data_IF_825834158819
#
_entry.id   IF_825834158819
#
_cell.length_a   1.000
_cell.length_b   1.000
_cell.length_c   1.000
_cell.angle_alpha   90.00
_cell.angle_beta   90.00
_cell.angle_gamma   90.00
#
_symmetry.space_group_name_H-M   'P 1'
#
loop_
_entity.id
_entity.type
_entity.pdbx_description
1 polymer ?
#
# COMPACT_ATOMS: atom_id res chain seq x y z
N UNK A 1 3.04 0.20 27.96
CA UNK A 1 2.46 -0.81 26.31
C UNK A 1 1.96 0.33 25.47
N UNK A 2 2.64 0.06 24.38
CA UNK A 2 2.06 0.79 22.89
C UNK A 2 0.34 0.67 22.62
N UNK A 3 -0.36 1.15 22.36
CA UNK A 3 -1.88 1.56 22.03
C UNK A 3 -2.06 2.14 20.70
N UNK A 4 -2.02 1.24 19.56
CA UNK A 4 -2.28 2.32 18.44
C UNK A 4 -3.99 2.91 18.25
N UNK A 5 -3.73 4.09 18.05
CA UNK A 5 -5.47 4.74 17.96
C UNK A 5 -5.43 5.63 16.60
N UNK A 6 -6.02 4.40 15.54
CA UNK A 6 -5.83 5.38 14.15
C UNK A 6 -7.22 5.89 14.13
N UNK A 7 -7.05 7.36 13.24
CA UNK A 7 -8.13 8.31 12.62
C UNK A 7 -9.50 7.38 12.12
N UNK A 8 -10.84 7.24 12.79
CA UNK A 8 -11.53 6.70 12.38
C UNK A 8 -11.98 7.50 10.93
N UNK A 9 -11.99 6.84 9.90
CA UNK A 9 -12.03 6.88 8.56
C UNK A 9 -13.83 6.26 7.83
N UNK A 10 -14.13 5.44 8.67
CA UNK A 10 -15.30 4.56 8.01
C UNK A 10 -16.14 5.11 7.21
N UNK A 11 -16.60 6.53 7.36
CA UNK A 11 -17.56 7.40 6.98
C UNK A 11 -16.84 7.73 5.51
N UNK A 12 -15.66 8.24 5.34
CA UNK A 12 -15.55 8.72 4.39
C UNK A 12 -15.61 7.88 3.10
N UNK A 13 -16.25 8.62 1.95
CA UNK A 13 -16.48 8.22 0.56
C UNK A 13 -15.29 9.07 -0.22
N UNK A 14 -14.42 7.82 -0.74
CA UNK A 14 -13.60 7.98 -1.64
C UNK A 14 -14.03 8.65 -2.92
N UNK A 15 -13.73 9.49 -3.62
CA UNK A 15 -14.23 9.74 -5.25
C UNK A 15 -14.14 8.37 -6.04
N UNK A 16 -14.89 8.35 -6.80
CA UNK A 16 -14.84 7.30 -8.13
C UNK A 16 -13.80 7.55 -8.94
N UNK A 17 -13.02 8.24 -9.17
CA UNK A 17 -11.64 8.76 -10.26
C UNK A 17 -10.53 8.40 -9.35
N UNK A 18 -10.19 8.43 -8.26
CA UNK A 18 -9.04 8.16 -7.63
C UNK A 18 -9.32 6.40 -7.13
N UNK A 19 -10.64 6.17 -6.82
CA UNK A 19 -10.85 4.33 -6.88
C UNK A 19 -10.54 3.71 -7.81
N UNK A 20 -10.58 4.59 -9.17
CA UNK A 20 -10.24 3.65 -10.31
C UNK A 20 -8.74 3.52 -10.28
N UNK A 21 -8.11 4.16 -9.42
CA UNK A 21 -6.53 4.29 -9.47
C UNK A 21 -6.19 3.05 -8.15
N UNK A 22 -6.53 2.88 -7.57
CA UNK A 22 -6.70 2.05 -6.34
C UNK A 22 -5.32 0.89 -6.64
N UNK A 23 -5.43 0.12 -7.50
CA UNK A 23 -4.23 -0.52 -7.49
C UNK A 23 -3.19 -0.27 -8.51
N UNK A 24 -3.10 1.19 -8.92
CA UNK A 24 -1.99 1.57 -9.57
C UNK A 24 -1.55 2.12 -8.00
N UNK A 25 -1.36 2.63 -7.40
CA UNK A 25 -1.25 2.94 -6.15
C UNK A 25 -0.87 2.25 -5.30
N UNK A 26 -1.77 1.03 -5.48
CA UNK A 26 -1.00 -0.13 -4.45
C UNK A 26 0.39 -0.57 -5.10
N UNK A 27 0.30 -0.85 -5.99
CA UNK A 27 1.30 -1.14 -7.21
C UNK A 27 2.56 -0.43 -6.39
N UNK A 28 2.64 1.11 -6.64
CA UNK A 28 3.39 1.81 -6.29
C UNK A 28 3.81 1.90 -4.95
N UNK A 29 3.09 1.80 -4.16
CA UNK A 29 2.81 1.60 -2.80
C UNK A 29 3.79 -0.27 -2.42
N UNK A 30 4.31 -0.79 -2.84
CA UNK A 30 4.61 -1.91 -2.99
C UNK A 30 5.66 -2.37 -3.56
N UNK A 31 5.98 -1.25 -4.99
CA UNK A 31 7.10 -0.91 -5.49
C UNK A 31 8.36 -0.51 -4.82
N UNK A 32 8.01 0.90 -3.81
CA UNK A 32 8.54 1.50 -3.39
C UNK A 32 8.99 0.48 -1.59
N UNK A 33 8.33 -0.19 -1.25
CA UNK A 33 8.66 -1.30 -0.18
C UNK A 33 9.80 -2.35 -0.95
N UNK A 34 9.53 -2.78 -1.82
CA UNK A 34 10.15 -3.74 -2.52
C UNK A 34 11.83 -3.07 -3.14
N UNK A 35 11.68 -2.15 -3.45
CA UNK A 35 12.94 -1.17 -4.11
C UNK A 35 13.75 -0.82 -2.44
N UNK A 36 12.81 -0.51 -1.47
CA UNK A 36 14.27 -0.48 -0.31
C UNK A 36 14.40 -1.86 0.29
N UNK A 37 13.75 -2.92 -0.03
CA UNK A 37 14.07 -3.92 0.75
C UNK A 37 15.34 -4.41 -0.23
N UNK A 38 15.53 -4.56 -1.34
CA UNK A 38 16.64 -4.81 -2.39
C UNK A 38 17.94 -3.94 -2.21
N UNK A 39 17.36 -2.58 -2.13
CA UNK A 39 18.45 -1.69 -1.44
C UNK A 39 19.19 -2.45 -0.10
N UNK A 40 18.77 -2.68 1.20
CA UNK A 40 19.08 -3.44 2.32
C UNK A 40 19.63 -4.38 1.93
N UNK A 41 19.42 -5.33 0.62
CA UNK A 41 20.43 -6.46 0.44
C UNK A 41 19.52 -7.48 0.90
N UNK A 42 18.03 -7.22 1.13
CA UNK A 42 17.29 -8.53 0.26
C UNK A 42 16.79 -9.25 -0.44
N UNK A 43 16.67 -10.08 -1.19
CA UNK A 43 16.19 -11.02 -2.30
C UNK A 43 15.05 -11.88 -1.92
N UNK A 44 14.30 -12.01 -2.85
CA UNK A 44 13.39 -13.32 -3.19
C UNK A 44 13.83 -14.52 -2.08
N UNK A 45 13.01 -14.99 -1.94
CA UNK A 45 12.87 -16.19 -1.01
C UNK A 45 11.62 -16.97 -0.59
N UNK A 46 11.25 -18.53 -1.12
CA UNK A 46 9.80 -18.75 -0.51
C UNK A 46 9.30 -18.60 0.65
N UNK A 47 10.27 -18.71 1.56
CA UNK A 47 9.74 -18.01 2.96
C UNK A 47 10.57 -16.92 3.64
N UNK A 48 10.13 -16.22 4.57
CA UNK A 48 10.53 -14.72 4.84
C UNK A 48 11.64 -15.64 5.92
N UNK A 49 13.34 -14.97 5.51
CA UNK A 49 14.35 -15.31 6.48
C UNK A 49 15.08 -14.10 7.04
N UNK A 50 15.22 -13.42 8.11
CA UNK A 50 15.38 -12.26 8.49
C UNK A 50 17.21 -12.02 8.84
N UNK A 51 17.90 -13.46 8.69
CA UNK A 51 19.42 -13.61 8.83
C UNK A 51 19.75 -14.09 7.19
N UNK A 52 19.21 -14.68 6.61
CA UNK A 52 19.29 -14.54 4.90
C UNK A 52 18.63 -13.19 4.46
N UNK A 53 18.19 -12.58 4.58
CA UNK A 53 17.53 -11.47 4.06
C UNK A 53 16.66 -12.00 3.27
N UNK A 54 15.75 -12.96 3.10
CA UNK A 54 14.53 -13.49 2.00
C UNK A 54 13.79 -13.16 2.56
N UNK A 55 12.87 -12.93 1.28
CA UNK A 55 11.36 -12.36 1.71
C UNK A 55 10.24 -12.54 0.15
N UNK A 56 9.28 -13.18 0.61
CA UNK A 56 8.81 -14.22 -0.55
C UNK A 56 7.52 -13.23 -1.59
N UNK A 57 7.11 -12.06 -0.81
CA UNK A 57 6.85 -10.79 -1.51
C UNK A 57 7.83 -9.93 -2.55
N UNK A 58 9.12 -10.13 -2.55
CA UNK A 58 9.98 -9.66 -3.78
C UNK A 58 9.98 -10.02 -4.88
N UNK A 59 8.25 -9.82 -5.21
CA UNK A 59 8.10 -10.36 -6.57
C UNK A 59 6.97 -9.19 -7.39
N UNK A 60 6.65 -9.20 -8.75
CA UNK A 60 6.02 -8.06 -9.25
C UNK A 60 4.74 -7.93 -8.43
N UNK A 61 3.84 -6.94 -8.34
CA UNK A 61 3.09 -6.60 -7.28
C UNK A 61 1.94 -7.82 -8.31
N UNK A 62 2.03 -7.90 -9.75
CA UNK A 62 0.88 -9.02 -10.33
C UNK A 62 0.70 -10.07 -10.12
N UNK A 63 2.15 -10.48 -9.40
CA UNK A 63 2.48 -11.93 -8.88
C UNK A 63 1.90 -11.75 -7.32
N UNK A 64 2.11 -11.60 -7.10
CA UNK A 64 0.97 -11.14 -5.38
C UNK A 64 0.03 -11.90 -5.29
N UNK A 65 -0.50 -12.84 -3.72
CA UNK A 65 -1.85 -13.14 -3.84
C UNK A 65 -2.63 -11.88 -3.23
N UNK A 66 -3.70 -12.33 -3.36
CA UNK A 66 -4.93 -11.64 -3.01
C UNK A 66 -5.16 -10.63 -1.48
N UNK A 67 -4.44 -11.65 -1.05
CA UNK A 67 -4.04 -11.31 0.69
C UNK A 67 -3.04 -10.20 0.94
N UNK A 68 -2.23 -10.63 0.45
CA UNK A 68 -0.67 -9.91 0.11
C UNK A 68 -1.05 -8.26 -0.22
N UNK A 69 -1.75 -8.38 -1.03
CA UNK A 69 -2.27 -6.94 -2.12
C UNK A 69 -3.34 -6.02 -1.51
N UNK A 70 -3.79 -6.82 -0.55
CA UNK A 70 -4.63 -6.27 0.51
C UNK A 70 -4.18 -5.70 1.57
N UNK A 71 -3.20 -5.66 2.26
CA UNK A 71 -2.30 -4.79 2.92
C UNK A 71 -2.11 -3.15 2.38
N UNK A 72 -1.69 -3.39 0.93
CA UNK A 72 -1.09 -2.34 0.02
C UNK A 72 -2.61 -1.75 -0.02
N UNK A 73 -3.50 -2.39 -0.86
CA UNK A 73 -4.73 -1.44 -0.87
C UNK A 73 -5.56 -0.93 0.50
N UNK A 74 -5.19 -1.79 1.32
CA UNK A 74 -5.91 -0.72 2.85
C UNK A 74 -5.34 -0.04 3.56
N UNK A 75 -3.82 0.07 3.04
CA UNK A 75 -2.54 1.07 3.40
C UNK A 75 -3.41 2.55 2.34
N UNK A 76 -3.63 2.13 1.36
CA UNK A 76 -3.75 3.22 -0.06
C UNK A 76 -5.28 4.07 0.39
N UNK A 77 -5.95 3.28 0.63
CA UNK A 77 -7.76 3.47 0.81
C UNK A 77 -7.68 4.32 2.10
N UNK A 78 -6.83 3.59 3.37
CA UNK A 78 -7.03 4.46 4.59
C UNK A 78 -6.28 5.82 4.76
N UNK A 79 -5.06 6.14 3.92
CA UNK A 79 -4.55 6.97 3.47
C UNK A 79 -4.86 8.37 2.76
N UNK A 80 -5.97 7.74 1.46
CA UNK A 80 -7.15 9.07 0.86
C UNK A 80 -8.42 9.05 1.77
N UNK A 81 -8.42 8.11 2.58
CA UNK A 81 -9.66 8.69 3.57
C UNK A 81 -9.43 9.22 4.62
N UNK A 82 -8.36 9.59 5.16
CA UNK A 82 -7.70 10.72 5.84
C UNK A 82 -7.63 11.70 5.02
N UNK A 83 -6.85 11.98 4.03
CA UNK A 83 -6.76 13.46 3.66
C UNK A 83 -7.73 13.83 3.37
N UNK A 84 -8.60 13.53 2.86
CA UNK A 84 -10.47 13.80 2.56
C UNK A 84 -10.68 14.31 4.50
N UNK A 85 -10.90 13.32 5.27
CA UNK A 85 -11.31 13.61 6.56
C UNK A 85 -10.88 14.87 7.15
N UNK A 86 -9.42 15.17 6.61
CA UNK A 86 -8.70 16.34 7.15
C UNK A 86 -9.10 17.88 6.08
N UNK A 87 -9.66 17.78 5.16
CA UNK A 87 -10.35 18.84 4.43
C UNK A 87 -9.86 18.56 3.01
N UNK A 88 -8.61 17.98 2.68
CA UNK A 88 -8.55 17.88 1.47
C UNK A 88 -9.20 17.41 0.22
N UNK A 89 -9.25 17.85 -1.13
CA UNK A 89 -9.93 17.95 -2.69
C UNK A 89 -9.32 16.73 -3.00
N UNK A 90 -9.25 15.85 -3.73
CA UNK A 90 -8.82 15.03 -4.51
C UNK A 90 -9.55 14.55 -5.70
N UNK A 91 -9.02 15.08 -6.85
CA UNK A 91 -9.67 15.13 -8.28
C UNK A 91 -8.63 15.35 -9.16
N UNK A 92 -9.26 14.14 -10.47
CA UNK A 92 -8.42 14.02 -11.30
C UNK A 92 -8.25 15.39 -12.37
N UNK A 93 -7.34 15.86 -12.53
CA UNK A 93 -7.55 16.85 -13.68
C UNK A 93 -7.88 16.35 -15.06
N UNK A 94 -8.79 17.27 -15.86
CA UNK A 94 -9.30 17.17 -17.08
C UNK A 94 -8.12 17.72 -17.93
N UNK A 95 -6.90 18.04 -17.83
CA UNK A 95 -6.19 17.94 -18.95
C UNK A 95 -4.58 16.79 -19.48
#
# INVERSE_FOLDING_TARGET
>A
MWQPQPIDTSGIEVPKSVRDERETLSRQAHDIWAAKRLADGWTYGEARDDEKKTHPNLVAYEELDDDDKSYDRELIDGTIRLLIKLGFRIERDST
#
